data_IF_377099657556
#
_entry.id   IF_377099657556
#
_cell.length_a   1.000
_cell.length_b   1.000
_cell.length_c   1.000
_cell.angle_alpha   90.00
_cell.angle_beta   90.00
_cell.angle_gamma   90.00
#
_symmetry.space_group_name_H-M   'P 1'
#
loop_
_entity.id
_entity.type
_entity.pdbx_description
1 polymer ?
#
# COMPACT_ATOMS: atom_id res chain seq x y z
N UNK A 1 -18.24 36.26 76.43
CA UNK A 1 -18.18 36.02 75.33
C UNK A 1 -16.09 35.97 74.88
N UNK A 2 -15.97 34.64 74.74
CA UNK A 2 -15.05 34.50 74.03
C UNK A 2 -13.56 34.51 74.14
N UNK A 3 -12.97 33.31 74.92
CA UNK A 3 -11.54 32.42 73.94
C UNK A 3 -10.99 33.60 74.12
N UNK A 4 -9.36 33.19 74.34
CA UNK A 4 -8.80 32.02 73.64
C UNK A 4 -7.56 31.82 74.87
N UNK A 5 -7.31 30.61 74.49
CA UNK A 5 -5.84 30.18 75.36
C UNK A 5 -4.72 29.58 74.13
N UNK A 6 -3.88 29.99 74.48
CA UNK A 6 -2.70 29.57 73.88
C UNK A 6 -1.72 28.60 74.31
N UNK A 7 -1.56 27.21 73.79
CA UNK A 7 -1.10 25.91 74.40
C UNK A 7 0.05 26.03 72.85
N UNK A 8 1.27 26.40 73.29
CA UNK A 8 2.51 26.09 72.05
C UNK A 8 2.78 25.12 72.38
N UNK A 9 2.56 24.20 71.78
CA UNK A 9 3.13 22.42 71.40
C UNK A 9 3.87 22.46 70.03
N UNK A 10 5.31 22.00 70.74
CA UNK A 10 6.41 22.35 69.87
C UNK A 10 6.14 20.85 69.47
N UNK A 11 5.83 20.91 68.20
CA UNK A 11 5.56 19.02 67.40
C UNK A 11 7.12 19.19 66.82
N UNK A 12 8.08 17.78 66.70
CA UNK A 12 8.75 17.65 65.60
C UNK A 12 8.25 17.17 64.29
N UNK A 13 9.12 17.45 63.37
CA UNK A 13 8.86 17.19 62.26
C UNK A 13 10.75 16.18 61.80
N UNK A 14 10.68 15.39 61.56
CA UNK A 14 11.76 14.11 61.10
C UNK A 14 11.46 14.53 60.32
N UNK A 15 11.69 15.33 58.82
CA UNK A 15 12.74 15.25 57.59
C UNK A 15 13.06 14.21 57.13
N UNK A 16 12.16 12.82 57.00
CA UNK A 16 12.84 12.39 55.25
C UNK A 16 13.04 12.35 54.45
N UNK A 17 13.98 12.74 53.80
CA UNK A 17 14.64 12.69 52.21
C UNK A 17 14.43 11.36 52.17
N UNK A 18 12.83 11.95 51.15
CA UNK A 18 13.11 10.79 49.81
C UNK A 18 13.66 11.10 48.58
N UNK A 19 14.68 10.75 48.03
CA UNK A 19 15.49 10.60 47.27
C UNK A 19 14.38 10.23 45.75
N UNK A 20 13.52 11.60 45.58
CA UNK A 20 12.90 11.11 43.80
C UNK A 20 13.95 10.79 42.77
N UNK A 21 13.89 9.47 42.62
CA UNK A 21 14.55 8.80 41.52
C UNK A 21 14.06 9.54 40.28
N UNK A 22 14.39 10.62 39.29
CA UNK A 22 14.11 10.81 38.52
C UNK A 22 13.73 9.82 37.42
N UNK A 23 12.46 9.28 37.16
CA UNK A 23 12.24 8.24 36.35
C UNK A 23 13.31 8.55 34.34
N UNK A 24 13.97 7.79 34.45
CA UNK A 24 14.45 7.76 33.30
C UNK A 24 13.77 7.56 31.84
N UNK A 25 14.28 8.57 30.77
CA UNK A 25 13.39 8.57 29.60
C UNK A 25 13.35 7.51 28.81
N UNK A 26 11.61 6.70 28.57
CA UNK A 26 11.40 6.04 28.18
C UNK A 26 12.24 5.84 26.61
N UNK A 27 13.26 5.34 26.77
CA UNK A 27 13.40 5.10 25.20
C UNK A 27 12.22 4.49 24.12
N UNK A 28 11.96 5.24 23.54
CA UNK A 28 10.77 4.76 22.42
C UNK A 28 11.85 3.79 21.27
N UNK A 29 12.10 2.62 21.80
CA UNK A 29 12.32 1.83 20.52
C UNK A 29 11.71 1.57 19.17
N UNK A 30 11.96 2.60 18.22
CA UNK A 30 11.40 2.92 17.50
C UNK A 30 11.93 1.50 16.47
N UNK A 31 11.94 0.22 16.98
CA UNK A 31 12.42 -0.81 16.17
C UNK A 31 12.10 -0.12 14.66
N UNK A 32 12.99 0.32 14.02
CA UNK A 32 12.97 0.52 12.22
C UNK A 32 12.46 -0.68 11.63
N UNK A 33 11.16 -1.00 11.62
CA UNK A 33 10.64 -2.20 10.27
C UNK A 33 11.60 -2.44 9.32
N UNK A 34 12.05 -3.24 8.93
CA UNK A 34 13.10 -2.82 7.85
C UNK A 34 12.73 -4.35 7.16
N UNK A 35 11.27 -3.61 6.32
CA UNK A 35 10.38 -4.23 5.28
C UNK A 35 10.93 -4.03 4.07
N UNK A 36 11.68 -4.12 2.81
CA UNK A 36 11.67 -3.63 1.53
C UNK A 36 11.05 -4.50 0.57
N UNK A 37 10.36 -4.33 -0.46
CA UNK A 37 9.47 -5.22 -1.25
C UNK A 37 9.47 -4.36 -2.25
N UNK A 38 9.55 -4.82 -3.55
CA UNK A 38 9.76 -4.18 -5.09
C UNK A 38 8.33 -4.78 -5.93
N UNK A 39 8.36 -4.17 -6.82
CA UNK A 39 8.04 -4.98 -7.97
C UNK A 39 8.41 -6.24 -8.45
N UNK A 40 9.57 -5.86 -8.47
CA UNK A 40 10.79 -7.03 -9.14
C UNK A 40 10.54 -8.62 -7.60
N UNK A 41 9.70 -8.17 -6.45
CA UNK A 41 9.59 -9.32 -5.36
C UNK A 41 8.31 -10.32 -6.30
N UNK A 42 7.75 -9.73 -7.18
CA UNK A 42 6.76 -10.26 -7.68
C UNK A 42 7.26 -11.28 -9.12
N UNK A 43 7.84 -10.64 -9.31
CA UNK A 43 7.94 -12.11 -10.86
C UNK A 43 8.32 -13.12 -10.81
N UNK A 44 8.20 -13.66 -10.10
CA UNK A 44 8.36 -14.88 -9.99
C UNK A 44 6.57 -15.99 -10.23
N UNK A 45 6.13 -14.56 -9.55
CA UNK A 45 4.54 -15.02 -9.66
C UNK A 45 4.01 -14.65 -11.29
N UNK A 46 4.78 -14.11 -12.15
CA UNK A 46 4.03 -13.12 -13.48
C UNK A 46 4.77 -14.16 -14.24
N UNK A 47 3.68 -14.78 -15.30
CA UNK A 47 4.19 -15.42 -16.63
C UNK A 47 3.44 -13.91 -17.77
N UNK A 48 4.61 -13.48 -18.46
CA UNK A 48 4.00 -13.00 -19.44
C UNK A 48 3.65 -13.77 -20.87
N UNK A 49 2.73 -13.37 -21.52
CA UNK A 49 1.93 -14.28 -22.87
C UNK A 49 2.22 -13.28 -23.67
N UNK A 50 3.75 -13.28 -24.55
CA UNK A 50 3.86 -12.17 -25.42
C UNK A 50 2.65 -12.65 -27.18
N UNK A 51 1.88 -13.56 -27.14
CA UNK A 51 1.15 -13.71 -28.21
C UNK A 51 0.04 -12.67 -27.79
N UNK A 52 -0.52 -12.55 -26.17
CA UNK A 52 -1.70 -11.95 -25.91
C UNK A 52 -1.38 -10.42 -25.18
N UNK A 53 -0.03 -10.30 -25.29
CA UNK A 53 -0.17 -9.23 -24.21
C UNK A 53 0.03 -9.14 -23.04
N UNK A 54 -0.18 -10.24 -22.11
CA UNK A 54 -0.82 -10.17 -20.95
C UNK A 54 -0.20 -10.75 -19.84
N UNK A 55 -0.70 -10.92 -18.87
CA UNK A 55 0.00 -11.68 -17.69
C UNK A 55 -0.80 -12.44 -16.99
N UNK A 56 -0.52 -13.89 -16.78
CA UNK A 56 -0.59 -14.68 -15.94
C UNK A 56 -0.21 -14.55 -14.57
N UNK A 57 -1.02 -15.26 -13.41
CA UNK A 57 -0.37 -15.11 -12.38
C UNK A 57 -0.45 -16.76 -11.88
N UNK A 58 1.29 -17.04 -11.58
CA UNK A 58 1.54 -18.42 -11.20
C UNK A 58 2.38 -18.89 -9.66
N UNK A 59 2.34 -20.30 -9.62
CA UNK A 59 2.92 -20.35 -8.43
C UNK A 59 2.24 -19.65 -6.62
N UNK A 60 0.83 -19.81 -7.17
CA UNK A 60 -0.07 -19.33 -5.89
C UNK A 60 -1.46 -19.81 -5.72
N UNK A 61 -0.89 -21.13 -5.20
CA UNK A 61 -2.00 -22.41 -5.13
C UNK A 61 -3.78 -22.30 -3.89
N UNK A 62 -3.43 -21.01 -4.17
CA UNK A 62 -4.47 -20.57 -3.39
C UNK A 62 -5.24 -19.04 -3.53
N UNK A 63 -6.27 -19.40 -4.67
CA UNK A 63 -7.37 -18.25 -5.08
C UNK A 63 -8.24 -18.46 -3.69
N UNK A 64 -8.14 -17.22 -3.35
CA UNK A 64 -9.45 -16.59 -2.13
C UNK A 64 -10.19 -15.62 -2.69
N UNK A 65 -11.53 -15.62 -2.64
CA UNK A 65 -12.87 -15.16 -3.32
C UNK A 65 -12.98 -13.76 -2.04
N UNK A 66 -12.71 -12.29 -2.22
CA UNK A 66 -12.87 -11.08 -1.56
C UNK A 66 -14.59 -11.25 -1.29
N UNK A 67 -14.08 -10.74 0.15
CA UNK A 67 -15.97 -10.60 0.73
C UNK A 67 -16.44 -9.66 -0.07
N UNK A 68 -17.64 -9.05 0.31
CA UNK A 68 -18.69 -7.90 -0.58
C UNK A 68 -18.51 -6.58 0.12
N UNK A 69 -17.71 -6.77 1.35
CA UNK A 69 -17.14 -5.41 2.19
C UNK A 69 -15.64 -4.99 1.23
N UNK A 70 -14.68 -6.31 1.42
CA UNK A 70 -13.71 -6.26 0.34
C UNK A 70 -13.95 -5.65 -1.14
N UNK A 71 -14.61 -6.18 -2.02
CA UNK A 71 -15.35 -5.53 -3.33
C UNK A 71 -15.52 -4.08 -3.31
N UNK A 72 -16.53 -3.69 -1.79
CA UNK A 72 -17.32 -2.16 -1.95
C UNK A 72 -15.89 -1.54 -1.93
N UNK A 73 -14.99 -1.83 -1.50
CA UNK A 73 -13.75 -0.98 -0.48
C UNK A 73 -13.17 -0.09 -1.46
N UNK A 74 -13.12 1.35 -1.05
CA UNK A 74 -12.63 2.02 -2.31
C UNK A 74 -10.77 1.56 -2.24
N UNK A 75 -11.07 2.14 -3.79
CA UNK A 75 -9.26 1.95 -4.18
C UNK A 75 -8.99 3.05 -4.05
N UNK A 76 -7.57 3.57 -3.81
CA UNK A 76 -6.32 4.70 -4.17
C UNK A 76 -5.64 4.56 -5.15
N UNK A 77 -5.58 5.06 -6.16
CA UNK A 77 -4.68 5.25 -7.00
C UNK A 77 -5.23 4.32 -8.21
N UNK A 78 -6.60 3.88 -8.16
CA UNK A 78 -7.31 3.45 -9.31
C UNK A 78 -7.59 4.74 -10.73
N UNK A 79 -6.82 4.65 -11.34
CA UNK A 79 -6.32 6.04 -11.87
C UNK A 79 -7.61 5.25 -13.06
N UNK A 80 -7.89 4.21 -13.41
CA UNK A 80 -8.15 3.36 -14.63
C UNK A 80 -9.97 2.73 -14.24
N UNK A 81 -10.23 3.27 -13.02
CA UNK A 81 -11.42 2.64 -12.44
C UNK A 81 -11.93 0.82 -12.65
N UNK A 82 -10.95 0.38 -12.43
CA UNK A 82 -11.16 -0.95 -12.28
C UNK A 82 -12.34 -1.33 -11.47
N UNK A 83 -13.07 -2.47 -11.62
CA UNK A 83 -13.52 -2.95 -10.46
C UNK A 83 -13.58 -4.30 -10.05
N UNK A 84 -13.85 -4.64 -9.00
CA UNK A 84 -13.58 -5.73 -8.24
C UNK A 84 -14.65 -6.52 -8.22
N UNK A 85 -14.55 -8.15 -8.63
CA UNK A 85 -15.81 -8.78 -8.63
C UNK A 85 -15.78 -10.09 -8.11
N UNK A 86 -16.91 -11.02 -7.65
CA UNK A 86 -16.83 -12.08 -7.21
C UNK A 86 -16.05 -12.98 -8.15
N UNK A 87 -16.46 -12.90 -9.42
CA UNK A 87 -15.90 -13.74 -10.47
C UNK A 87 -14.04 -14.25 -10.98
N UNK A 88 -13.38 -13.12 -10.17
CA UNK A 88 -12.06 -12.85 -10.29
C UNK A 88 -11.62 -13.95 -8.90
N UNK A 89 -10.14 -14.43 -9.18
CA UNK A 89 -9.40 -15.10 -8.35
C UNK A 89 -8.32 -14.18 -7.93
N UNK A 90 -8.10 -14.14 -6.20
CA UNK A 90 -7.66 -12.86 -5.67
C UNK A 90 -6.38 -13.85 -5.16
N UNK A 91 -5.16 -13.85 -5.17
CA UNK A 91 -4.19 -14.07 -5.07
C UNK A 91 -3.31 -13.19 -3.72
N UNK A 92 -2.96 -14.19 -2.66
CA UNK A 92 -2.03 -13.38 -2.06
C UNK A 92 -0.73 -13.74 -2.04
N UNK A 93 0.17 -12.91 -2.55
CA UNK A 93 1.39 -13.26 -2.46
C UNK A 93 2.68 -12.96 -1.59
N UNK A 94 1.92 -11.80 -0.48
CA UNK A 94 2.97 -11.73 0.61
C UNK A 94 1.97 -11.21 1.51
N UNK A 95 2.59 -11.24 3.09
CA UNK A 95 1.50 -11.44 3.96
C UNK A 95 2.98 -10.39 4.63
N UNK A 96 2.82 -9.41 5.83
CA UNK A 96 3.51 -8.80 6.50
C UNK A 96 2.84 -7.84 7.56
N UNK A 97 3.82 -7.05 8.77
CA UNK A 97 3.00 -6.43 9.63
C UNK A 97 3.55 -5.17 10.05
N UNK A 98 3.29 -4.13 10.30
CA UNK A 98 4.07 -2.78 10.68
C UNK A 98 2.92 -2.63 11.94
N UNK A 99 3.28 -2.28 13.06
CA UNK A 99 3.09 -2.22 14.42
C UNK A 99 2.16 -3.31 14.46
N UNK A 100 0.82 -2.29 14.72
CA UNK A 100 -0.40 -3.58 14.75
C UNK A 100 -1.34 -4.03 13.76
N UNK A 101 -0.68 -3.94 12.91
CA UNK A 101 -1.68 -3.67 11.42
C UNK A 101 -0.78 -4.83 10.45
N UNK A 102 -1.52 -5.78 9.81
CA UNK A 102 -1.48 -7.12 9.15
C UNK A 102 -1.57 -6.08 6.93
N UNK A 103 -0.48 -6.62 6.43
CA UNK A 103 -0.54 -5.55 5.02
C UNK A 103 -0.73 -6.68 4.57
N UNK A 104 -1.41 -7.26 2.97
CA UNK A 104 -1.43 -8.12 2.12
C UNK A 104 -1.29 -7.25 0.91
N UNK A 105 -0.03 -8.20 -0.14
CA UNK A 105 -0.23 -7.91 -1.35
C UNK A 105 -0.62 -8.86 -2.23
N UNK A 106 -1.91 -8.63 -2.95
CA UNK A 106 -2.62 -9.26 -3.54
C UNK A 106 -2.87 -9.21 -4.86
N UNK A 107 -2.63 -10.26 -5.66
CA UNK A 107 -2.03 -10.26 -7.28
C UNK A 107 -3.70 -10.88 -8.05
N UNK A 108 -4.36 -9.84 -8.65
CA UNK A 108 -5.54 -10.88 -9.43
C UNK A 108 -5.50 -10.19 -10.82
N UNK A 109 -6.41 -10.84 -11.86
CA UNK A 109 -6.76 -10.03 -13.30
C UNK A 109 -7.94 -10.34 -13.32
N UNK A 110 -8.76 -8.88 -14.01
CA UNK A 110 -9.54 -8.45 -14.07
C UNK A 110 -9.79 -8.40 -15.89
N UNK A 111 -10.83 -8.41 -16.67
CA UNK A 111 -10.91 -8.13 -17.87
C UNK A 111 -11.31 -6.43 -18.09
N UNK A 112 -10.15 -5.75 -19.19
CA UNK A 112 -10.65 -4.64 -20.05
C UNK A 112 -11.74 -5.37 -21.17
N UNK A 113 -12.01 -3.80 -21.95
CA UNK A 113 -13.07 -3.32 -22.84
C UNK A 113 -13.37 -4.93 -24.22
N UNK A 114 -11.87 -4.52 -24.02
CA UNK A 114 -11.46 -6.10 -25.41
C UNK A 114 -11.53 -7.59 -24.97
N UNK A 115 -12.32 -7.86 -23.66
CA UNK A 115 -11.89 -8.98 -22.90
C UNK A 115 -10.54 -9.34 -22.74
N UNK A 116 -9.64 -8.80 -22.71
CA UNK A 116 -7.72 -8.53 -22.56
C UNK A 116 -7.61 -8.47 -21.18
N UNK A 117 -6.78 -9.40 -20.57
CA UNK A 117 -6.58 -9.78 -18.88
C UNK A 117 -5.45 -8.16 -18.79
N UNK A 118 -6.04 -7.82 -17.10
CA UNK A 118 -5.43 -6.75 -16.57
C UNK A 118 -5.39 -7.20 -15.43
N UNK A 119 -3.36 -6.81 -15.24
CA UNK A 119 -3.21 -7.25 -14.38
C UNK A 119 -3.15 -6.17 -13.09
N UNK A 120 -3.76 -6.62 -12.17
CA UNK A 120 -3.41 -6.01 -10.87
C UNK A 120 -2.84 -6.36 -9.40
N UNK A 121 -2.30 -4.92 -9.06
CA UNK A 121 -1.66 -5.18 -7.66
C UNK A 121 -1.55 -4.58 -6.70
N UNK A 122 -2.50 -5.24 -5.54
CA UNK A 122 -3.18 -3.87 -4.72
C UNK A 122 -2.51 -5.00 -3.44
N UNK A 123 -2.22 -3.30 -2.10
CA UNK A 123 -1.53 -3.60 -1.26
C UNK A 123 -2.92 -3.18 -0.30
N UNK A 124 -3.69 -3.82 0.75
CA UNK A 124 -4.64 -3.83 1.72
C UNK A 124 -3.79 -3.89 3.04
N UNK A 125 -4.15 -2.84 4.08
CA UNK A 125 -4.03 -3.04 5.22
C UNK A 125 -5.57 -2.93 5.66
N UNK A 126 -5.23 -3.94 7.14
CA UNK A 126 -5.79 -4.86 7.87
C UNK A 126 -5.68 -4.59 9.49
N UNK A 127 -6.53 -4.05 10.30
CA UNK A 127 -6.50 -4.42 11.91
C UNK A 127 -7.66 -5.23 11.92
N UNK A 128 -7.16 -6.00 13.13
CA UNK A 128 -8.34 -7.08 13.49
C UNK A 128 -9.01 -7.75 12.16
N UNK A 129 -8.16 -8.12 11.51
CA UNK A 129 -8.94 -9.36 9.77
C UNK A 129 -9.73 -8.14 9.50
N UNK A 130 -10.42 -7.13 9.70
CA UNK A 130 -10.89 -6.01 9.00
C UNK A 130 -9.85 -5.33 8.33
N UNK A 131 -10.51 -5.43 6.86
CA UNK A 131 -9.77 -4.23 5.69
C UNK A 131 -10.06 -2.50 6.34
N UNK A 132 -8.96 -1.87 6.35
CA UNK A 132 -8.95 -0.96 6.81
C UNK A 132 -8.29 0.16 5.59
N UNK A 133 -7.62 0.18 4.74
CA UNK A 133 -7.01 0.74 3.88
C UNK A 133 -7.06 -0.04 2.39
N UNK A 134 -6.53 0.37 1.22
CA UNK A 134 -6.46 -0.05 0.11
C UNK A 134 -5.17 0.59 -1.05
N UNK A 135 -4.47 0.41 -1.71
CA UNK A 135 -3.78 1.42 -2.18
C UNK A 135 -3.36 0.31 -3.74
N UNK A 136 -3.66 0.87 -4.67
CA UNK A 136 -3.49 0.09 -6.44
C UNK A 136 -1.80 0.27 -6.61
N UNK A 137 -1.22 -0.66 -6.40
CA UNK A 137 0.39 -0.72 -6.68
C UNK A 137 0.80 -0.85 -7.98
N UNK A 138 0.03 -1.37 -9.16
CA UNK A 138 0.60 -2.05 -9.98
C UNK A 138 -0.66 -2.38 -11.00
N UNK A 139 -0.78 -1.65 -12.14
CA UNK A 139 -2.09 -2.58 -12.65
C UNK A 139 -1.80 -2.05 -14.30
N UNK A 140 -1.55 -3.46 -15.16
CA UNK A 140 -0.55 -3.74 -16.18
C UNK A 140 -1.35 -4.11 -17.41
N UNK A 141 -1.66 -3.34 -18.44
CA UNK A 141 -2.24 -3.67 -19.14
C UNK A 141 -1.81 -3.25 -20.50
N UNK A 142 -2.24 -3.43 -22.00
CA UNK A 142 -1.89 -2.98 -23.18
C UNK A 142 -3.31 -2.75 -23.91
N UNK A 143 -3.24 -1.78 -24.41
CA UNK A 143 -4.02 -1.15 -25.96
C UNK A 143 -3.49 -0.78 -26.86
N UNK A 144 -3.28 0.09 -27.17
CA UNK A 144 -2.95 1.37 -27.97
C UNK A 144 -1.79 1.56 -27.82
N UNK A 145 -1.45 1.91 -26.12
CA UNK A 145 -0.78 2.33 -25.14
C UNK A 145 -0.48 1.31 -24.20
N UNK A 146 0.65 1.20 -23.97
CA UNK A 146 0.96 0.08 -23.11
C UNK A 146 1.39 0.90 -21.42
N UNK A 147 0.23 0.46 -20.74
CA UNK A 147 0.42 0.77 -18.94
C UNK A 147 1.06 0.14 -18.51
N UNK A 148 2.02 0.16 -16.87
CA UNK A 148 2.63 -0.31 -16.39
C UNK A 148 2.88 0.23 -15.10
N UNK A 149 3.47 -0.21 -13.89
CA UNK A 149 3.39 0.42 -12.77
C UNK A 149 4.58 -0.11 -11.93
N UNK A 150 6.09 0.71 -11.46
CA UNK A 150 7.05 -0.09 -10.54
C UNK A 150 6.45 0.64 -9.24
N UNK A 151 6.50 -0.52 -8.04
CA UNK A 151 6.54 0.24 -6.86
C UNK A 151 7.86 -0.41 -5.93
N UNK A 152 7.74 0.51 -4.94
CA UNK A 152 8.89 -0.01 -3.74
C UNK A 152 8.05 0.28 -2.31
N UNK A 153 7.96 -0.46 -1.27
CA UNK A 153 7.87 -0.38 -0.03
C UNK A 153 9.10 -0.29 0.63
N UNK A 154 9.36 0.58 1.57
CA UNK A 154 10.57 0.52 2.23
C UNK A 154 9.80 1.00 3.39
N UNK A 155 9.94 0.41 4.52
CA UNK A 155 9.11 0.33 5.81
C UNK A 155 7.82 0.85 5.60
N UNK A 156 7.53 2.60 6.14
CA UNK A 156 6.33 2.98 6.25
C UNK A 156 6.20 3.52 4.74
N UNK A 157 7.14 3.65 3.64
CA UNK A 157 7.05 4.46 2.77
C UNK A 157 6.90 3.47 1.60
N UNK A 158 5.76 4.11 0.65
CA UNK A 158 5.76 3.68 -0.66
C UNK A 158 5.64 4.40 -1.67
N UNK A 159 6.94 4.07 -2.67
CA UNK A 159 6.91 5.03 -3.97
C UNK A 159 6.16 4.04 -4.82
N UNK A 160 5.31 4.31 -6.09
CA UNK A 160 4.57 3.88 -7.04
C UNK A 160 4.87 5.23 -8.23
N UNK A 161 5.88 4.19 -9.24
CA UNK A 161 6.03 4.77 -10.65
C UNK A 161 5.25 4.40 -11.36
N UNK A 162 4.38 5.05 -12.42
CA UNK A 162 3.03 4.86 -13.22
C UNK A 162 4.08 5.43 -14.76
N UNK A 163 3.88 4.16 -15.57
CA UNK A 163 4.62 4.50 -16.84
C UNK A 163 3.63 3.80 -18.09
N UNK A 164 3.53 5.02 -18.80
CA UNK A 164 2.91 4.44 -20.16
C UNK A 164 4.11 4.63 -21.12
N UNK A 165 3.43 3.90 -22.17
CA UNK A 165 4.50 3.60 -23.19
C UNK A 165 3.89 3.56 -24.76
N UNK A 166 3.98 4.42 -25.65
CA UNK A 166 2.94 4.87 -27.10
C UNK A 166 4.15 4.70 -28.02
N UNK A 167 3.48 3.44 -28.75
CA UNK A 167 4.15 3.00 -29.63
C UNK A 167 4.13 2.81 -31.07
N UNK A 168 2.86 3.37 -31.13
CA UNK A 168 1.98 3.78 -32.35
C UNK A 168 2.29 5.04 -33.25
N UNK A 169 2.77 4.66 -34.33
CA UNK A 169 2.70 5.77 -35.58
C UNK A 169 1.04 6.28 -35.88
N UNK A 170 1.57 7.58 -36.23
CA UNK A 170 -0.10 8.31 -37.38
C UNK A 170 0.53 9.23 -38.07
N UNK A 171 -0.68 8.88 -38.98
CA UNK A 171 -0.44 9.96 -40.43
C UNK A 171 -1.46 11.32 -39.80
N UNK A 172 -1.38 12.11 -40.89
CA UNK A 172 -2.12 13.06 -40.53
C UNK A 172 -3.59 12.92 -40.46
N UNK A 173 -4.04 11.60 -41.14
CA UNK A 173 -5.47 12.00 -40.92
C UNK A 173 -5.77 10.49 -39.74
N UNK A 174 -4.87 10.68 -39.05
CA UNK A 174 -4.74 9.46 -38.14
C UNK A 174 -5.14 8.32 -37.74
N UNK A 175 -4.78 7.40 -38.97
CA UNK A 175 -4.48 6.30 -39.34
C UNK A 175 -3.21 5.52 -38.88
N UNK A 176 -2.73 4.75 -38.06
CA UNK A 176 -1.76 3.60 -37.77
C UNK A 176 -0.98 3.47 -38.77
N UNK A 177 -0.09 4.40 -38.92
CA UNK A 177 1.01 3.73 -40.02
C UNK A 177 2.26 2.62 -39.94
N UNK A 178 2.68 2.38 -38.49
CA UNK A 178 3.66 1.43 -38.50
C UNK A 178 3.54 1.80 -36.38
N UNK A 179 5.10 1.33 -35.67
CA UNK A 179 5.35 1.86 -34.87
C UNK A 179 6.29 2.96 -34.83
N UNK A 180 6.48 3.84 -34.25
CA UNK A 180 7.72 4.85 -33.66
C UNK A 180 8.65 4.01 -33.60
N UNK A 181 9.97 4.84 -34.05
CA UNK A 181 11.35 4.80 -33.81
C UNK A 181 11.84 4.78 -32.48
N UNK A 182 11.30 5.60 -31.61
CA UNK A 182 11.54 6.18 -30.60
C UNK A 182 10.21 6.50 -29.62
N UNK A 183 9.63 5.27 -28.53
CA UNK A 183 8.68 5.43 -28.30
C UNK A 183 8.77 6.62 -26.72
N UNK A 184 7.16 7.25 -27.51
CA UNK A 184 6.95 8.13 -26.05
C UNK A 184 6.69 7.83 -24.86
N UNK A 185 7.25 8.01 -23.49
CA UNK A 185 7.72 7.51 -22.50
C UNK A 185 7.29 8.42 -21.31
N UNK A 186 6.03 8.36 -20.77
CA UNK A 186 5.46 9.37 -19.48
C UNK A 186 5.48 8.69 -18.43
N UNK A 187 5.91 9.54 -17.24
CA UNK A 187 6.48 8.65 -15.96
C UNK A 187 5.92 10.13 -15.17
N UNK A 188 4.91 9.36 -14.36
CA UNK A 188 4.56 9.98 -13.03
C UNK A 188 5.06 9.22 -11.54
N UNK A 189 5.06 10.13 -10.47
CA UNK A 189 5.75 9.18 -9.70
C UNK A 189 4.85 10.07 -8.41
N UNK A 190 4.31 8.70 -7.94
CA UNK A 190 3.28 8.77 -6.31
C UNK A 190 4.15 8.39 -5.41
N UNK A 191 3.75 9.07 -4.14
CA UNK A 191 4.40 8.51 -3.17
C UNK A 191 3.29 8.56 -2.23
N UNK A 192 3.78 7.69 -1.02
CA UNK A 192 2.51 7.56 0.49
C UNK A 192 3.57 6.88 1.32
N UNK A 193 2.63 7.36 2.63
CA UNK A 193 3.37 6.79 3.78
C UNK A 193 2.28 6.32 4.66
N UNK A 194 2.65 4.79 5.43
CA UNK A 194 1.84 4.35 6.41
C UNK A 194 1.80 5.15 7.39
N UNK A 195 0.83 5.57 8.08
CA UNK A 195 0.80 6.33 9.19
C UNK A 195 0.29 5.49 10.29
N UNK A 196 0.49 5.87 11.48
CA UNK A 196 0.24 5.32 12.77
C UNK A 196 -1.01 3.94 13.05
N UNK A 197 -2.11 4.57 12.45
CA UNK A 197 -3.46 3.76 12.29
C UNK A 197 -3.39 2.78 11.14
N UNK A 198 -2.19 2.65 10.11
CA UNK A 198 -2.42 1.49 9.25
C UNK A 198 -2.95 2.35 7.99
N UNK A 199 -3.37 3.87 8.17
CA UNK A 199 -3.48 4.21 6.48
C UNK A 199 -2.36 4.46 5.40
N UNK A 200 -2.69 4.53 4.01
CA UNK A 200 -2.28 5.04 3.19
C UNK A 200 -1.99 6.70 3.09
N UNK A 201 -1.26 7.29 3.28
CA UNK A 201 -1.48 8.78 3.17
C UNK A 201 -0.84 9.79 1.94
N UNK A 202 -1.21 10.15 0.62
CA UNK A 202 -0.53 10.43 -0.05
C UNK A 202 0.76 11.69 0.02
N UNK A 203 1.75 11.44 -0.34
CA UNK A 203 2.30 12.97 -0.16
C UNK A 203 2.57 13.48 -1.58
N UNK A 204 2.12 15.02 -0.58
CA UNK A 204 2.73 16.40 -2.08
C UNK A 204 4.57 16.63 -2.39
#
# INVERSE_FOLDING_TARGET
MKKTLFFMLTILFISCKNDTKEAAPKEENTNQVTIAISSKNLDSYLKFDPELVEYDITGLDKAEKFTSTALSFPLKENDFDYAKSTDFDYFTAKSFEIAAHTFKIILFNTYGENDGKILNIQLNSYKDEKLIDALLLDCRFTFETEYYRNFKIDGNTIEIKKISVDKLDFNDNGDIIGNKKVNDTLTEVVKYQINDKGLFIKKQ
#
